data_IF_793583636281
#
_entry.id   IF_793583636281
#
_cell.length_a   1.000
_cell.length_b   1.000
_cell.length_c   1.000
_cell.angle_alpha   90.00
_cell.angle_beta   90.00
_cell.angle_gamma   90.00
#
_symmetry.space_group_name_H-M   'P 1'
#
loop_
_entity.id
_entity.type
_entity.pdbx_description
1 polymer ?
#
# COMPACT_ATOMS: atom_id res chain seq x y z
N UNK A 1 -1.34 18.20 -2.63
CA UNK A 1 -0.26 19.37 -2.68
C UNK A 1 -0.62 19.94 -4.13
N UNK A 2 -1.67 20.80 -4.07
CA UNK A 2 -1.86 22.05 -5.26
C UNK A 2 -0.58 22.73 -5.31
N UNK A 3 -0.79 23.24 -4.15
CA UNK A 3 1.56 24.21 -4.46
C UNK A 3 2.28 23.44 -5.43
N UNK A 4 2.36 22.25 -5.68
CA UNK A 4 3.21 21.94 -6.30
C UNK A 4 3.12 22.33 -8.17
N UNK A 5 1.97 22.09 -8.51
CA UNK A 5 1.49 22.66 -9.97
C UNK A 5 2.41 24.26 -9.97
N UNK A 6 3.06 25.21 -9.06
CA UNK A 6 3.16 26.44 -9.38
C UNK A 6 4.79 26.19 -9.10
N UNK A 7 5.25 24.79 -8.82
CA UNK A 7 6.46 24.63 -9.07
C UNK A 7 6.98 24.20 -10.33
N UNK A 8 8.23 24.30 -10.63
CA UNK A 8 8.33 24.32 -12.12
C UNK A 8 9.82 23.21 -12.09
N UNK A 9 10.32 23.38 -11.00
CA UNK A 9 11.58 21.98 -10.80
C UNK A 9 11.09 20.63 -10.34
N UNK A 10 10.94 19.40 -10.88
CA UNK A 10 10.88 18.62 -10.21
C UNK A 10 11.46 18.46 -8.86
N UNK A 11 12.64 18.83 -8.96
CA UNK A 11 13.28 18.65 -7.78
C UNK A 11 13.07 19.36 -6.33
N UNK A 12 12.61 20.72 -6.37
CA UNK A 12 11.86 21.49 -6.11
C UNK A 12 10.47 21.08 -5.33
N UNK A 13 9.77 20.29 -6.33
CA UNK A 13 8.49 19.46 -5.93
C UNK A 13 9.03 18.44 -4.56
N UNK A 14 9.83 17.80 -4.93
CA UNK A 14 10.61 16.73 -4.31
C UNK A 14 10.92 17.48 -2.34
N UNK A 15 11.62 18.83 -2.67
CA UNK A 15 11.99 18.68 -1.75
C UNK A 15 11.43 19.58 -1.21
N UNK A 16 10.10 20.17 -1.46
CA UNK A 16 8.85 21.14 -0.70
C UNK A 16 7.92 19.92 -0.03
N UNK A 17 7.44 18.71 -0.90
CA UNK A 17 6.90 17.36 -0.43
C UNK A 17 7.62 17.26 0.74
N UNK A 18 9.33 16.99 0.84
CA UNK A 18 10.17 16.13 2.28
C UNK A 18 9.94 17.49 3.20
N UNK A 19 10.19 18.79 3.14
CA UNK A 19 10.24 19.69 3.90
C UNK A 19 8.91 20.17 4.46
N UNK A 20 8.23 20.93 3.63
CA UNK A 20 7.08 21.37 4.02
C UNK A 20 5.84 21.05 4.27
N UNK A 21 5.70 19.32 3.35
CA UNK A 21 4.34 18.78 3.91
C UNK A 21 5.17 17.58 5.01
N UNK A 22 6.22 16.48 4.19
CA UNK A 22 5.90 15.52 5.62
C UNK A 22 7.08 16.22 7.13
N UNK A 23 8.01 16.86 6.59
CA UNK A 23 8.70 17.47 7.68
C UNK A 23 7.80 18.34 9.14
N UNK A 24 7.07 19.12 8.31
CA UNK A 24 5.48 19.79 9.25
C UNK A 24 4.58 18.76 9.88
N UNK A 25 4.19 18.06 9.21
CA UNK A 25 3.29 16.97 10.08
C UNK A 25 4.15 16.02 11.17
N UNK A 26 6.14 15.62 10.69
CA UNK A 26 6.23 15.23 12.04
C UNK A 26 6.93 16.13 12.90
N UNK A 27 7.50 17.51 12.65
CA UNK A 27 7.19 18.26 13.75
C UNK A 27 6.34 19.18 14.16
N UNK A 28 4.53 18.28 13.66
CA UNK A 28 3.50 18.92 14.79
C UNK A 28 3.57 17.59 15.64
N UNK A 29 3.48 16.50 14.80
CA UNK A 29 3.74 15.18 15.87
C UNK A 29 4.70 15.24 17.00
N UNK A 30 5.56 15.70 16.49
CA UNK A 30 6.40 15.60 17.98
C UNK A 30 6.18 16.52 19.14
N UNK A 31 6.05 17.89 18.41
CA UNK A 31 5.35 18.51 19.41
C UNK A 31 3.59 18.48 20.09
N UNK A 32 2.98 17.78 19.15
CA UNK A 32 1.43 17.30 19.84
C UNK A 32 1.33 16.59 21.41
N UNK A 33 2.28 15.13 20.41
CA UNK A 33 2.48 13.60 21.21
C UNK A 33 3.63 14.10 22.34
N UNK A 34 4.12 15.02 22.32
CA UNK A 34 5.70 14.72 23.32
C UNK A 34 6.21 13.70 22.83
N UNK A 35 6.53 13.39 21.81
CA UNK A 35 7.64 12.59 21.24
C UNK A 35 9.39 12.86 21.91
N UNK A 36 9.60 12.13 22.76
CA UNK A 36 10.76 12.12 23.11
C UNK A 36 11.82 11.86 22.51
N UNK A 37 11.86 10.66 21.73
CA UNK A 37 12.54 10.01 20.33
C UNK A 37 12.69 10.83 19.10
N UNK A 38 12.76 12.02 18.95
CA UNK A 38 12.38 12.41 17.37
C UNK A 38 13.24 11.85 16.66
N UNK A 39 14.79 11.83 16.41
CA UNK A 39 15.22 11.28 15.90
C UNK A 39 14.72 9.80 15.10
N UNK A 40 14.33 8.68 16.18
CA UNK A 40 13.69 7.78 16.20
C UNK A 40 12.46 7.91 15.47
N UNK A 41 11.68 8.43 15.58
CA UNK A 41 10.72 8.39 14.68
C UNK A 41 10.74 9.08 13.54
N UNK A 42 11.54 10.07 13.41
CA UNK A 42 11.85 10.19 11.38
C UNK A 42 12.32 9.28 11.39
N UNK A 43 13.32 8.80 11.53
CA UNK A 43 13.82 7.53 10.69
C UNK A 43 12.66 6.54 10.62
N UNK A 44 11.99 5.81 11.63
CA UNK A 44 11.42 5.16 11.25
C UNK A 44 9.69 5.24 10.26
N UNK A 45 9.76 7.04 10.37
CA UNK A 45 8.61 7.41 9.21
C UNK A 45 9.77 7.32 8.01
N UNK A 46 10.45 7.61 7.53
CA UNK A 46 11.23 7.22 6.39
C UNK A 46 11.29 5.87 5.79
N UNK A 47 11.39 4.99 7.18
CA UNK A 47 11.53 3.76 6.97
C UNK A 47 10.11 3.24 6.20
N UNK A 48 9.18 3.44 7.09
CA UNK A 48 7.88 3.06 6.70
C UNK A 48 7.74 3.48 5.25
N UNK A 49 7.74 4.93 4.89
CA UNK A 49 7.28 5.26 3.44
C UNK A 49 8.31 4.51 2.21
N UNK A 50 9.56 3.94 2.74
CA UNK A 50 10.29 3.05 1.90
C UNK A 50 10.09 2.16 2.00
N UNK A 51 9.59 1.45 2.76
CA UNK A 51 8.52 0.30 2.77
C UNK A 51 6.97 0.04 2.25
N UNK A 52 6.63 1.08 1.29
CA UNK A 52 5.37 0.92 1.08
C UNK A 52 4.90 -0.31 0.62
N UNK A 53 3.42 -0.94 1.03
CA UNK A 53 3.08 -2.31 -0.22
C UNK A 53 3.86 -3.15 0.77
N UNK A 54 4.81 -3.38 1.26
CA UNK A 54 5.36 -4.41 2.33
C UNK A 54 4.95 -4.83 3.44
N UNK A 55 4.95 -6.30 3.62
CA UNK A 55 4.33 -6.71 4.80
C UNK A 55 5.68 -6.26 6.17
N UNK A 56 5.23 -5.61 7.01
CA UNK A 56 5.69 -5.07 8.39
C UNK A 56 5.71 -6.31 9.34
N UNK A 57 7.46 -7.02 9.14
CA UNK A 57 8.18 -7.69 10.96
C UNK A 57 8.23 -5.68 11.99
N UNK A 58 7.40 -5.79 12.50
CA UNK A 58 7.40 -4.44 13.28
C UNK A 58 8.25 -4.80 14.27
N UNK A 59 8.39 -6.11 15.06
CA UNK A 59 9.27 -6.48 15.22
C UNK A 59 11.23 -5.67 14.75
N UNK A 60 11.08 -6.16 13.66
CA UNK A 60 12.36 -5.75 12.98
C UNK A 60 12.68 -4.18 12.87
N UNK A 61 11.68 -3.45 12.28
CA UNK A 61 11.60 -2.57 12.55
C UNK A 61 12.30 -1.40 13.48
N UNK A 62 11.38 -1.96 14.62
CA UNK A 62 11.89 -1.54 15.91
C UNK A 62 13.45 -1.75 16.76
N UNK A 63 13.81 -3.13 15.95
CA UNK A 63 14.85 -3.33 16.85
C UNK A 63 15.77 -2.22 16.28
N UNK A 64 15.85 -2.25 14.98
CA UNK A 64 16.54 -1.38 14.26
C UNK A 64 16.36 0.03 14.02
N UNK A 65 15.75 0.21 15.05
CA UNK A 65 15.31 2.22 15.22
C UNK A 65 15.98 2.37 16.64
N UNK A 66 15.87 0.95 17.48
CA UNK A 66 16.18 1.17 18.99
C UNK A 66 15.24 1.16 20.02
N UNK A 67 13.90 1.18 19.24
CA UNK A 67 12.70 1.88 20.05
C UNK A 67 11.93 0.49 20.58
N UNK A 68 11.37 0.27 21.62
CA UNK A 68 10.14 -0.56 21.92
C UNK A 68 9.35 -1.05 21.18
N UNK A 69 8.49 -2.21 21.07
CA UNK A 69 7.20 -2.25 19.95
C UNK A 69 6.29 -1.88 20.43
N UNK A 70 5.98 -1.10 21.94
CA UNK A 70 4.91 -0.10 22.31
C UNK A 70 5.11 1.10 22.02
N UNK A 71 6.33 1.57 21.56
CA UNK A 71 7.06 2.75 21.25
C UNK A 71 7.20 2.59 19.49
N UNK A 72 6.76 1.89 18.73
CA UNK A 72 6.69 1.84 17.51
C UNK A 72 5.05 1.89 17.24
N UNK A 73 4.15 1.08 17.69
CA UNK A 73 2.83 0.97 17.82
C UNK A 73 2.07 2.67 18.12
N UNK A 74 2.31 3.14 18.93
CA UNK A 74 2.24 4.45 19.43
C UNK A 74 2.96 5.45 18.07
N UNK A 75 3.94 5.34 17.27
CA UNK A 75 4.27 5.88 16.40
C UNK A 75 3.41 5.82 15.56
N UNK A 76 3.35 4.32 14.77
CA UNK A 76 2.28 4.35 13.91
C UNK A 76 1.19 4.64 13.65
N UNK A 77 0.44 4.95 14.83
CA UNK A 77 -0.95 5.62 15.43
C UNK A 77 -0.92 7.03 15.10
N UNK A 78 0.27 7.65 15.31
CA UNK A 78 0.56 9.10 15.14
C UNK A 78 0.92 9.55 13.86
N UNK A 79 1.21 8.67 12.79
CA UNK A 79 1.38 8.68 11.89
C UNK A 79 0.31 8.32 10.49
N UNK A 80 -0.82 7.38 11.54
CA UNK A 80 -1.91 7.00 10.77
C UNK A 80 -3.03 8.22 11.45
N UNK A 81 -2.94 9.02 12.47
CA UNK A 81 -4.15 9.99 13.02
C UNK A 81 -3.14 11.56 12.05
N UNK A 82 -2.16 11.53 11.61
CA UNK A 82 -2.14 12.63 10.93
C UNK A 82 -2.11 12.64 9.50
N UNK A 83 -2.45 11.18 8.83
CA UNK A 83 -2.63 11.13 7.20
C UNK A 83 -1.53 10.65 6.46
N UNK A 84 -0.06 10.36 7.13
CA UNK A 84 0.82 10.09 6.28
C UNK A 84 0.76 9.14 5.98
N UNK A 85 0.42 8.18 6.68
CA UNK A 85 -0.05 6.56 6.33
C UNK A 85 -1.12 5.62 6.85
N UNK A 86 -1.67 4.43 6.15
CA UNK A 86 -2.52 4.27 6.16
C UNK A 86 -2.26 2.05 6.18
N UNK A 87 -2.74 1.69 7.22
CA UNK A 87 -2.83 0.32 7.60
C UNK A 87 -3.83 -0.62 6.75
N UNK A 88 -3.07 -1.74 5.82
CA UNK A 88 -4.84 -2.96 5.38
C UNK A 88 -3.96 -3.96 6.22
N UNK A 89 -5.17 -4.66 6.86
CA UNK A 89 -5.10 -5.88 7.84
C UNK A 89 -4.90 -7.16 6.95
N UNK A 90 -4.66 -8.33 7.06
CA UNK A 90 -4.22 -9.25 6.54
C UNK A 90 -5.81 -9.89 6.50
N UNK A 91 -6.58 -10.52 6.00
CA UNK A 91 -7.47 -11.16 5.92
C UNK A 91 -7.54 -12.17 6.73
N UNK A 92 -8.78 -12.00 7.67
CA UNK A 92 -9.15 -13.05 8.58
C UNK A 92 -10.72 -12.84 8.92
N UNK A 93 -11.23 -14.22 9.29
CA UNK A 93 -13.14 -14.13 9.00
C UNK A 93 -13.06 -13.45 10.84
N UNK A 94 -12.20 -13.07 11.57
CA UNK A 94 -12.24 -12.94 13.15
C UNK A 94 -11.97 -11.64 12.74
N UNK A 95 -12.42 -10.95 13.50
CA UNK A 95 -11.87 -9.38 13.63
C UNK A 95 -10.69 -9.13 14.44
N UNK A 96 -10.98 -9.72 15.56
CA UNK A 96 -10.04 -9.82 16.97
C UNK A 96 -8.81 -10.18 16.44
N UNK A 97 -8.94 -11.64 15.47
CA UNK A 97 -7.37 -12.18 14.95
C UNK A 97 -6.82 -11.15 14.02
N UNK A 98 -7.95 -10.66 12.95
CA UNK A 98 -7.44 -10.15 12.10
C UNK A 98 -6.39 -8.41 12.71
N UNK A 99 -6.98 -8.07 13.87
CA UNK A 99 -5.73 -6.81 14.10
C UNK A 99 -4.91 -7.30 14.82
N UNK A 100 -4.52 -8.51 15.21
CA UNK A 100 -3.11 -9.06 15.70
C UNK A 100 -1.96 -10.15 14.65
N UNK A 101 -2.68 -9.73 13.66
CA UNK A 101 -1.85 -10.45 12.61
C UNK A 101 -1.05 -9.85 11.48
N UNK A 102 -0.07 -9.48 11.18
CA UNK A 102 0.86 -9.08 9.86
C UNK A 102 -0.10 -8.07 8.88
N UNK A 103 0.78 -7.18 9.22
CA UNK A 103 0.13 -5.61 8.50
C UNK A 103 0.81 -5.03 6.74
N UNK A 104 0.07 -4.81 6.49
CA UNK A 104 0.65 -4.06 4.95
C UNK A 104 0.74 -2.38 5.43
N UNK A 105 1.71 -1.27 5.20
CA UNK A 105 1.43 0.00 5.54
C UNK A 105 1.63 0.31 3.46
N UNK A 106 0.79 1.43 3.40
CA UNK A 106 0.66 2.51 2.63
C UNK A 106 0.48 4.18 2.46
N UNK A 107 1.53 4.50 2.13
CA UNK A 107 0.84 5.94 2.32
C UNK A 107 0.03 6.63 1.27
N UNK A 108 -0.68 7.63 2.56
CA UNK A 108 -1.97 8.60 1.54
C UNK A 108 -2.30 9.09 0.91
N UNK A 109 -0.38 9.38 0.22
CA UNK A 109 -0.32 10.13 -0.55
C UNK A 109 1.33 9.24 -1.63
N UNK A 110 0.90 8.93 -2.75
CA UNK A 110 2.42 8.44 -3.78
C UNK A 110 3.46 9.20 -3.74
N UNK A 111 3.21 10.46 -3.49
CA UNK A 111 4.26 11.62 -3.78
C UNK A 111 5.21 11.62 -2.42
N UNK A 112 4.64 10.58 -1.52
CA UNK A 112 5.55 10.68 -0.22
C UNK A 112 6.60 9.90 -0.48
N UNK A 113 6.49 8.56 -1.06
CA UNK A 113 7.16 7.78 -1.50
C UNK A 113 8.37 8.41 -2.69
N UNK A 114 7.63 8.84 -4.07
CA UNK A 114 8.09 9.36 -5.00
C UNK A 114 8.97 10.51 -4.54
N UNK A 115 8.76 11.68 -3.51
CA UNK A 115 9.76 12.93 -3.55
C UNK A 115 11.27 12.35 -2.41
N UNK A 116 10.55 11.10 -1.43
CA UNK A 116 11.73 10.56 -0.41
C UNK A 116 12.99 10.13 -1.06
N UNK A 117 12.52 9.08 -2.41
CA UNK A 117 13.23 8.49 -3.29
C UNK A 117 13.67 9.32 -4.98
N UNK A 118 13.14 10.49 -4.97
CA UNK A 118 13.69 11.39 -6.41
C UNK A 118 13.13 10.49 -7.19
N UNK A 119 11.72 9.83 -7.05
CA UNK A 119 11.22 9.46 -8.21
C UNK A 119 10.34 10.18 -9.33
N UNK A 120 11.06 10.13 -10.70
CA UNK A 120 10.25 10.71 -11.58
C UNK A 120 9.81 9.99 -12.73
N UNK A 121 8.84 10.40 -13.09
CA UNK A 121 8.08 9.31 -14.70
C UNK A 121 8.84 8.59 -15.33
N UNK A 122 10.30 9.55 -15.62
CA UNK A 122 11.09 9.36 -16.56
C UNK A 122 11.62 7.63 -16.00
N UNK A 123 11.89 7.87 -14.94
CA UNK A 123 12.79 6.59 -14.34
C UNK A 123 11.62 5.61 -14.14
N UNK A 124 10.63 5.35 -14.93
CA UNK A 124 9.91 3.93 -14.16
C UNK A 124 10.31 2.50 -14.92
N UNK A 125 11.54 2.69 -15.98
CA UNK A 125 11.81 1.45 -16.72
C UNK A 125 12.90 1.84 -16.18
N UNK A 126 13.75 2.50 -15.00
CA UNK A 126 15.08 2.30 -14.82
C UNK A 126 14.63 1.86 -13.17
N UNK A 127 13.92 1.60 -13.08
CA UNK A 127 13.30 1.06 -11.18
C UNK A 127 11.94 0.24 -11.46
N UNK A 128 11.44 -0.45 -12.32
CA UNK A 128 10.28 -0.93 -12.70
C UNK A 128 9.83 -1.99 -11.16
N UNK A 129 10.27 -2.35 -9.99
CA UNK A 129 9.86 -2.81 -8.90
C UNK A 129 9.48 -1.84 -8.28
N UNK A 130 9.71 -0.42 -8.13
CA UNK A 130 9.69 0.66 -6.99
C UNK A 130 8.39 0.97 -7.65
N UNK A 131 8.45 1.41 -8.82
CA UNK A 131 7.06 1.92 -9.70
C UNK A 131 5.90 0.39 -9.67
N UNK A 132 5.89 -0.52 -9.64
CA UNK A 132 5.09 -1.68 -9.23
C UNK A 132 4.49 -1.27 -7.84
N UNK A 133 5.37 -0.87 -6.55
CA UNK A 133 4.77 -0.78 -5.76
C UNK A 133 4.14 0.93 -5.29
N UNK A 134 4.60 1.97 -6.34
CA UNK A 134 4.06 2.82 -5.88
C UNK A 134 2.52 2.60 -6.70
N UNK A 135 2.52 1.90 -7.47
CA UNK A 135 1.50 1.54 -8.26
C UNK A 135 0.34 1.36 -7.13
N UNK A 136 0.79 -0.23 -7.06
CA UNK A 136 0.43 -0.58 -5.65
C UNK A 136 -0.59 -0.01 -4.68
N UNK A 137 0.46 0.82 -3.86
CA UNK A 137 -0.40 2.51 -3.41
C UNK A 137 -0.96 3.25 -3.89
N UNK A 138 -1.26 3.45 -5.05
CA UNK A 138 -2.04 4.36 -5.84
C UNK A 138 -3.60 3.16 -5.76
N UNK A 139 -3.43 2.54 -6.23
CA UNK A 139 -4.75 1.16 -6.18
C UNK A 139 -5.50 1.42 -4.66
N UNK A 140 -4.70 1.04 -3.66
CA UNK A 140 -4.80 0.91 -2.74
C UNK A 140 -5.70 2.30 -1.74
N UNK A 141 -4.73 3.01 -2.48
CA UNK A 141 -5.83 4.50 -2.08
C UNK A 141 -6.80 5.11 -2.32
N UNK A 142 -7.06 4.59 -3.23
CA UNK A 142 -8.45 4.40 -4.08
C UNK A 142 -10.02 3.16 -3.40
N UNK A 143 -9.12 1.86 -3.99
CA UNK A 143 -9.84 0.90 -2.44
C UNK A 143 -10.19 1.17 -1.24
N UNK A 144 -9.36 2.05 -0.58
CA UNK A 144 -9.24 2.55 1.09
C UNK A 144 -10.65 3.04 0.72
N UNK A 145 -10.29 4.35 -0.39
CA UNK A 145 -11.64 5.44 -0.53
C UNK A 145 -13.29 5.23 -0.66
N UNK A 146 -12.61 3.66 -1.55
CA UNK A 146 -14.43 2.78 -1.88
C UNK A 146 -15.06 1.84 -1.03
N UNK A 147 -14.09 1.23 -0.04
CA UNK A 147 -14.60 0.35 -0.12
C UNK A 147 -14.17 -0.03 1.84
N UNK A 148 -13.18 0.81 1.99
CA UNK A 148 -13.35 1.03 3.86
C UNK A 148 -14.73 1.74 4.40
N UNK A 149 -15.14 0.77 4.78
CA UNK A 149 -16.08 1.42 5.91
C UNK A 149 -15.98 1.73 7.10
N UNK A 150 -16.44 2.57 8.36
CA UNK A 150 -16.07 2.81 9.36
C UNK A 150 -17.08 1.78 10.02
N UNK A 151 -17.29 0.31 9.94
CA UNK A 151 -17.84 -0.88 10.35
C UNK A 151 -16.80 -1.76 10.81
N UNK A 152 -16.80 -2.34 11.44
CA UNK A 152 -16.26 -3.27 12.24
C UNK A 152 -15.84 -4.72 11.57
N UNK A 153 -16.12 -4.98 10.63
CA UNK A 153 -15.64 -5.60 9.34
C UNK A 153 -14.99 -4.59 8.04
N UNK A 154 -13.88 -4.38 7.73
CA UNK A 154 -13.46 -3.70 6.88
C UNK A 154 -13.71 -4.55 5.36
N UNK A 155 -13.84 -3.89 4.48
CA UNK A 155 -14.22 -4.86 3.15
C UNK A 155 -13.23 -4.85 2.32
N UNK A 156 -12.07 -4.35 3.11
CA UNK A 156 -10.87 -4.77 2.40
C UNK A 156 -9.11 -5.18 3.03
N UNK A 157 -8.83 -5.87 2.62
CA UNK A 157 -7.51 -6.93 3.06
C UNK A 157 -6.82 -7.33 2.53
N UNK A 158 -5.45 -7.85 3.06
CA UNK A 158 -4.70 -8.60 1.98
C UNK A 158 -4.65 -9.77 2.34
N UNK A 159 -3.77 -10.61 1.52
CA UNK A 159 -4.14 -12.58 1.79
C UNK A 159 -2.63 -12.74 1.67
N UNK A 160 -2.02 -13.68 2.67
CA UNK A 160 -0.99 -14.22 2.79
C UNK A 160 -1.03 -16.03 3.69
N UNK A 161 -0.26 -16.50 2.81
CA UNK A 161 -0.03 -17.69 3.82
C UNK A 161 1.49 -18.34 3.20
N UNK A 162 2.02 -18.06 4.58
CA UNK A 162 3.81 -18.41 3.87
C UNK A 162 4.72 -17.64 3.24
N UNK A 163 4.84 -17.79 2.01
CA UNK A 163 5.35 -16.97 0.96
C UNK A 163 4.47 -16.42 -0.55
N UNK A 164 3.49 -17.08 -0.39
CA UNK A 164 1.89 -17.06 -0.94
C UNK A 164 1.80 -15.66 -0.82
N UNK A 165 1.11 -14.63 -1.42
CA UNK A 165 0.32 -13.61 -1.43
C UNK A 165 -0.08 -13.18 -2.02
N UNK A 166 -1.65 -12.76 -1.79
CA UNK A 166 -2.55 -11.30 -2.98
C UNK A 166 -2.47 -10.36 -2.21
N UNK A 167 -2.51 -9.21 -2.99
CA UNK A 167 -2.40 -8.08 -2.83
C UNK A 167 -3.83 -7.14 -2.18
N UNK A 168 -5.10 -7.89 -2.61
CA UNK A 168 -6.05 -7.10 -2.09
C UNK A 168 -7.20 -8.21 -2.35
N UNK A 169 -7.62 -8.30 -1.22
CA UNK A 169 -8.93 -9.04 -1.11
C UNK A 169 -10.24 -8.27 -0.47
N UNK A 170 -11.16 -7.66 -1.63
CA UNK A 170 -12.17 -7.12 -0.95
C UNK A 170 -13.29 -8.23 -0.87
N UNK A 171 -14.13 -7.81 0.10
CA UNK A 171 -15.33 -8.75 0.66
C UNK A 171 -16.93 -7.50 -0.14
N UNK A 172 -17.52 -8.12 -1.03
CA UNK A 172 -18.66 -7.50 -1.64
C UNK A 172 -19.83 -8.41 -1.07
N UNK A 173 -20.20 -8.03 0.24
CA UNK A 173 -21.85 -8.89 0.11
C UNK A 173 -21.68 -10.01 0.23
N UNK A 174 -20.79 -10.96 1.39
CA UNK A 174 -19.86 -12.14 1.13
C UNK A 174 -19.25 -12.37 0.02
N UNK A 175 -19.15 -12.30 -0.67
CA UNK A 175 -18.26 -12.84 -2.11
C UNK A 175 -16.66 -12.27 -2.01
N UNK A 176 -15.70 -13.05 -1.93
CA UNK A 176 -14.32 -12.43 -2.17
C UNK A 176 -14.08 -12.05 -3.78
N UNK A 177 -13.50 -10.94 -3.90
CA UNK A 177 -12.67 -10.48 -4.93
C UNK A 177 -11.47 -10.56 -4.64
N UNK A 178 -10.64 -11.31 -5.27
CA UNK A 178 -9.21 -11.04 -5.11
C UNK A 178 -9.05 -10.17 -6.17
N UNK A 179 -7.72 -9.48 -5.67
CA UNK A 179 -7.04 -8.61 -6.84
C UNK A 179 -5.45 -8.46 -6.77
N UNK A 180 -4.97 -8.70 -8.08
CA UNK A 180 -3.33 -8.68 -7.82
C UNK A 180 -2.71 -7.32 -8.77
N UNK A 181 -1.84 -6.63 -7.88
CA UNK A 181 -1.27 -5.23 -9.32
C UNK A 181 0.16 -5.98 -9.90
N UNK A 182 -0.13 -5.87 -11.05
CA UNK A 182 1.05 -6.22 -11.99
C UNK A 182 1.42 -5.08 -12.76
N UNK A 183 2.13 -4.07 -12.58
CA UNK A 183 3.18 -3.13 -13.12
C UNK A 183 3.71 -3.40 -14.29
N UNK A 184 3.71 -4.16 -15.29
CA UNK A 184 3.78 -4.99 -16.29
C UNK A 184 3.40 -5.00 -17.34
N UNK A 185 4.66 -4.96 -18.47
CA UNK A 185 3.44 -5.27 -20.42
C UNK A 185 3.52 -6.65 -20.30
N UNK A 186 4.09 -7.87 -19.48
CA UNK A 186 4.60 -9.20 -19.18
C UNK A 186 4.10 -9.61 -18.68
N UNK A 187 2.92 -10.35 -18.19
CA UNK A 187 2.39 -11.19 -17.15
C UNK A 187 2.33 -12.79 -17.54
N UNK A 188 3.21 -13.49 -16.69
CA UNK A 188 3.14 -15.05 -17.38
C UNK A 188 2.51 -15.50 -16.16
N UNK A 189 1.48 -16.32 -16.44
CA UNK A 189 0.57 -17.66 -16.07
C UNK A 189 1.01 -18.00 -14.66
N UNK A 190 2.86 -17.80 -14.52
CA UNK A 190 3.40 -18.38 -13.12
C UNK A 190 3.14 -17.27 -12.14
N UNK A 191 2.92 -16.29 -12.25
CA UNK A 191 3.14 -15.33 -11.34
C UNK A 191 1.73 -14.62 -10.96
N UNK A 192 1.10 -15.51 -11.75
CA UNK A 192 -0.65 -15.45 -11.52
C UNK A 192 -0.98 -16.66 -10.63
N UNK A 193 -0.14 -17.33 -10.51
CA UNK A 193 -0.15 -19.07 -10.23
C UNK A 193 -0.76 -18.64 -8.88
N UNK A 194 -0.50 -18.30 -7.62
CA UNK A 194 -1.04 -17.74 -6.50
C UNK A 194 -2.59 -17.45 -6.59
N UNK A 195 -2.99 -16.22 -7.41
CA UNK A 195 -4.18 -15.65 -7.25
C UNK A 195 -5.04 -16.70 -7.96
N UNK A 196 -4.55 -17.49 -9.42
CA UNK A 196 -5.53 -18.63 -9.64
C UNK A 196 -5.69 -19.82 -8.42
N UNK A 197 -4.64 -20.13 -7.98
CA UNK A 197 -4.59 -21.22 -6.81
C UNK A 197 -5.90 -21.24 -5.67
N UNK A 198 -5.93 -19.56 -5.19
CA UNK A 198 -6.58 -18.83 -3.91
C UNK A 198 -8.41 -19.20 -4.65
N UNK A 199 -8.28 -18.50 -5.69
CA UNK A 199 -9.54 -18.74 -6.64
C UNK A 199 -10.23 -19.93 -6.85
N UNK A 200 -9.34 -21.14 -6.97
CA UNK A 200 -9.86 -22.62 -6.76
C UNK A 200 -10.19 -22.77 -5.56
N UNK A 201 -9.32 -22.74 -4.30
CA UNK A 201 -9.61 -23.35 -3.14
C UNK A 201 -10.82 -22.26 -2.69
N UNK A 202 -10.92 -20.64 -2.88
CA UNK A 202 -12.65 -20.44 -2.40
C UNK A 202 -13.67 -20.65 -3.31
N UNK A 203 -13.35 -21.22 -4.52
CA UNK A 203 -14.84 -21.45 -5.43
C UNK A 203 -14.97 -20.13 -6.45
N UNK A 204 -14.14 -18.92 -6.30
CA UNK A 204 -14.75 -17.65 -6.56
C UNK A 204 -14.60 -17.95 -8.14
N UNK A 205 -15.72 -17.03 -8.81
CA UNK A 205 -16.34 -16.78 -10.47
C UNK A 205 -15.13 -16.16 -10.86
N UNK A 206 -14.22 -15.06 -10.31
CA UNK A 206 -13.37 -14.55 -11.27
C UNK A 206 -12.09 -13.76 -10.54
N UNK A 207 -11.69 -13.31 -10.67
CA UNK A 207 -10.74 -12.72 -10.32
C UNK A 207 -9.77 -11.12 -11.02
N UNK A 208 -9.55 -10.05 -10.47
CA UNK A 208 -8.56 -8.76 -11.38
C UNK A 208 -7.25 -9.30 -11.30
N UNK A 209 -6.84 -8.47 -12.04
CA UNK A 209 -5.41 -8.16 -12.36
C UNK A 209 -4.80 -6.64 -12.71
N UNK A 210 -4.73 -6.17 -11.72
CA UNK A 210 -4.63 -4.58 -12.06
C UNK A 210 -3.04 -4.26 -13.08
N UNK A 211 -3.57 -4.24 -14.29
CA UNK A 211 -1.72 -4.02 -14.82
C UNK A 211 -1.60 -2.59 -15.78
N UNK A 212 -0.21 -2.50 -16.00
CA UNK A 212 -0.02 -1.44 -16.47
C UNK A 212 -1.11 -0.77 -17.69
N UNK A 213 -1.20 -1.67 -18.50
CA UNK A 213 -2.29 -1.04 -20.05
C UNK A 213 -2.89 -1.99 -20.49
N UNK A 214 -3.18 -3.41 -19.83
CA UNK A 214 -3.99 -4.46 -20.86
C UNK A 214 -5.13 -4.51 -20.48
N UNK A 215 -6.12 -4.76 -21.10
CA UNK A 215 -7.73 -4.43 -20.65
C UNK A 215 -8.11 -5.64 -21.86
N UNK A 216 -8.18 -6.63 -20.71
CA UNK A 216 -8.64 -8.25 -21.44
C UNK A 216 -9.52 -9.38 -20.37
N UNK A 217 -9.87 -10.05 -20.81
CA UNK A 217 -10.43 -11.36 -19.85
C UNK A 217 -10.02 -12.46 -20.49
N UNK A 218 -9.36 -13.21 -19.76
CA UNK A 218 -8.10 -14.37 -19.83
C UNK A 218 -8.64 -15.54 -19.06
N UNK A 219 -8.51 -16.64 -19.30
CA UNK A 219 -8.48 -18.17 -18.49
C UNK A 219 -7.20 -18.46 -18.67
N UNK A 220 -6.83 -18.33 -17.53
CA UNK A 220 -5.34 -19.09 -16.34
C UNK A 220 -5.81 -19.94 -15.73
N UNK A 221 -5.12 -21.11 -15.79
CA UNK A 221 -5.16 -22.47 -14.97
C UNK A 221 -6.65 -22.72 -15.06
N UNK A 222 -7.50 -22.27 -15.78
CA UNK A 222 -8.92 -22.44 -15.98
C UNK A 222 -9.81 -21.60 -15.33
N UNK A 223 -9.14 -20.64 -14.52
CA UNK A 223 -10.07 -19.47 -13.85
C UNK A 223 -9.95 -18.32 -14.60
N UNK A 224 -11.21 -17.37 -14.45
CA UNK A 224 -11.61 -16.16 -15.06
C UNK A 224 -10.73 -15.25 -14.50
N UNK A 225 -10.28 -14.66 -15.33
CA UNK A 225 -9.41 -13.16 -15.26
C UNK A 225 -9.63 -11.71 -15.75
N UNK A 226 -9.76 -11.15 -14.99
CA UNK A 226 -10.26 -9.62 -15.80
C UNK A 226 -8.79 -8.82 -15.70
N UNK A 227 -8.19 -8.42 -16.92
CA UNK A 227 -6.95 -7.67 -16.84
C UNK A 227 -7.39 -6.46 -17.01
N UNK A 228 -7.37 -5.40 -16.08
CA UNK A 228 -7.47 -4.09 -15.85
C UNK A 228 -6.48 -3.30 -15.88
N UNK A 229 -6.49 -1.92 -16.79
CA UNK A 229 -5.26 -0.73 -16.10
C UNK A 229 -5.38 -0.22 -14.75
N UNK A 230 -4.45 0.34 -14.73
CA UNK A 230 -4.18 1.01 -13.22
C UNK A 230 -5.39 2.46 -13.49
N UNK A 231 -4.96 3.01 -14.78
CA UNK A 231 -5.63 4.33 -14.69
C UNK A 231 -6.66 3.92 -14.68
N UNK A 232 -7.51 2.74 -14.97
CA UNK A 232 -9.18 2.88 -15.37
C UNK A 232 -9.40 3.11 -14.11
N UNK A 233 -8.78 2.26 -12.65
CA UNK A 233 -9.10 2.04 -11.06
C UNK A 233 -8.94 2.59 -11.06
N UNK A 234 -7.96 4.23 -10.96
CA UNK A 234 -7.63 5.40 -10.59
C UNK A 234 -9.04 6.71 -10.99
N UNK A 235 -9.72 6.33 -11.93
CA UNK A 235 -11.01 6.63 -12.03
C UNK A 235 -12.03 6.65 -11.64
N UNK A 236 -12.11 5.57 -10.39
CA UNK A 236 -12.98 4.78 -9.80
C UNK A 236 -13.36 5.94 -8.79
N UNK A 237 -12.91 7.36 -8.28
CA UNK A 237 -13.39 8.10 -7.33
C UNK A 237 -13.97 9.51 -7.73
#
# INVERSE_FOLDING_TARGET
>A
FPETLQIASPERKHEYIVESVIGKVLEDCIRIFNIEKTDQFKLITRQLINNVGSIFELKNIGREAGVSFVTLDKYLKYLKDSYVVEILYKYHKSPIKQGRILKKLYTTCINFTCALNHFRADHVDEVPQAFGKIIENAVYNVFELKYKTNKLTDNLSFWRQGEKEIDFIINLNSKLLPVEVKFSNNISSKELSVLTDYMKIKKLGYGVVVTKSEINRKKINGQELYFIPYYLILLMI
#
